data_IF_492646288031
#
_entry.id   IF_492646288031
#
_cell.length_a   1.000
_cell.length_b   1.000
_cell.length_c   1.000
_cell.angle_alpha   90.00
_cell.angle_beta   90.00
_cell.angle_gamma   90.00
#
_symmetry.space_group_name_H-M   'P 1'
#
loop_
_entity.id
_entity.type
_entity.pdbx_description
1 polymer ?
#
# COMPACT_ATOMS: atom_id res chain seq x y z
N UNK A 1 -10.31 8.81 -6.58
CA UNK A 1 -10.11 7.51 -7.35
C UNK A 1 -11.03 6.79 -6.62
N UNK A 2 -11.45 5.15 -7.24
CA UNK A 2 -11.99 4.17 -6.22
C UNK A 2 -10.81 3.47 -6.83
N UNK A 3 -10.34 2.86 -7.78
CA UNK A 3 -9.17 2.07 -7.31
C UNK A 3 -8.29 2.65 -6.05
N UNK A 4 -7.80 3.41 -5.70
CA UNK A 4 -6.73 4.30 -5.04
C UNK A 4 -6.90 3.80 -3.54
N UNK A 5 -8.82 3.99 -2.98
CA UNK A 5 -9.24 3.62 -2.00
C UNK A 5 -9.43 2.53 -1.86
N UNK A 6 -9.73 1.21 -2.32
CA UNK A 6 -9.42 0.11 -2.73
C UNK A 6 -8.60 -0.67 -1.98
N UNK A 7 -7.08 0.03 -2.66
CA UNK A 7 -5.52 -0.52 -2.58
C UNK A 7 -5.47 0.36 -0.98
N UNK A 8 -5.81 1.12 -0.55
CA UNK A 8 -5.33 2.15 0.78
C UNK A 8 -6.15 1.02 1.37
N UNK A 9 -6.84 0.40 1.55
CA UNK A 9 -7.52 -0.87 2.57
C UNK A 9 -7.28 -2.63 2.23
N UNK A 10 -6.62 -2.45 1.52
CA UNK A 10 -6.22 -3.84 0.91
C UNK A 10 -4.77 -3.33 2.10
N UNK A 11 -4.25 -2.67 1.87
CA UNK A 11 -2.69 -1.96 2.45
C UNK A 11 -3.08 -2.25 4.05
N UNK A 12 -3.88 -1.46 4.50
CA UNK A 12 -4.89 -1.19 5.78
C UNK A 12 -4.44 -2.79 6.31
N UNK A 13 -5.43 -3.54 5.83
CA UNK A 13 -5.65 -4.93 6.39
C UNK A 13 -3.92 -6.14 6.38
N UNK A 14 -3.13 -5.43 5.30
CA UNK A 14 -2.11 -6.20 5.50
C UNK A 14 -0.90 -5.38 6.86
N UNK A 15 -1.73 -4.45 7.66
CA UNK A 15 -0.75 -3.43 8.71
C UNK A 15 -0.05 -2.32 8.14
N UNK A 16 -0.32 -2.18 7.05
CA UNK A 16 0.32 -1.51 6.19
C UNK A 16 -0.69 0.09 6.03
N UNK A 17 -0.25 1.30 6.84
CA UNK A 17 -0.29 2.57 6.32
C UNK A 17 0.01 3.55 5.30
N UNK A 18 -1.28 3.63 4.28
CA UNK A 18 -1.02 4.03 2.96
C UNK A 18 -1.91 5.39 2.79
N UNK A 19 -1.70 6.62 2.08
CA UNK A 19 -2.49 7.56 1.55
C UNK A 19 -2.96 7.22 -0.07
N UNK A 20 -4.19 7.24 -0.11
CA UNK A 20 -4.99 7.37 -1.36
C UNK A 20 -5.11 9.00 -1.89
N UNK A 21 -4.50 9.29 -2.88
CA UNK A 21 -4.91 10.72 -3.43
C UNK A 21 -5.37 10.27 -4.69
N UNK A 22 -6.63 10.17 -5.11
CA UNK A 22 -7.22 9.51 -5.97
C UNK A 22 -6.78 8.01 -6.23
N UNK A 23 -6.46 7.84 -7.05
CA UNK A 23 -5.71 6.47 -7.85
C UNK A 23 -4.34 6.59 -7.22
N UNK A 24 -3.41 7.46 -6.91
CA UNK A 24 -2.24 7.19 -6.65
C UNK A 24 -1.96 7.15 -5.03
N UNK A 25 -1.16 6.64 -4.99
CA UNK A 25 -0.75 6.12 -3.55
C UNK A 25 0.51 6.50 -2.78
N UNK A 26 0.42 7.21 -1.82
CA UNK A 26 1.68 8.38 -1.14
C UNK A 26 1.67 6.97 0.36
N UNK A 27 3.02 7.32 0.32
CA UNK A 27 4.13 7.12 1.62
C UNK A 27 5.06 7.98 2.16
N UNK A 28 5.23 8.79 3.55
CA UNK A 28 5.93 9.11 3.85
C UNK A 28 6.89 8.83 5.67
N UNK A 29 7.18 7.50 5.61
CA UNK A 29 7.75 6.82 6.55
C UNK A 29 8.50 8.02 7.53
N UNK A 30 8.74 7.48 8.94
CA UNK A 30 9.52 8.08 9.64
C UNK A 30 10.68 8.54 9.22
N UNK A 31 11.75 9.46 9.06
CA UNK A 31 13.18 9.76 8.90
C UNK A 31 14.36 8.51 9.71
N UNK A 32 13.81 7.81 10.76
CA UNK A 32 14.44 7.13 10.84
C UNK A 32 14.59 5.40 10.94
N UNK A 33 13.80 5.55 9.72
CA UNK A 33 13.24 3.98 9.38
C UNK A 33 14.95 3.14 9.07
N UNK A 34 14.91 2.15 9.19
CA UNK A 34 16.09 0.91 8.59
C UNK A 34 16.06 0.32 7.57
N UNK A 35 17.05 0.37 6.72
CA UNK A 35 16.94 -0.35 5.59
C UNK A 35 16.37 -1.69 5.26
N UNK A 36 16.32 -2.31 6.59
CA UNK A 36 15.29 -4.07 6.88
C UNK A 36 13.73 -3.69 6.94
N UNK A 37 12.93 -2.31 7.29
CA UNK A 37 11.64 -1.59 8.08
C UNK A 37 11.38 -1.13 6.15
N UNK A 38 12.22 -0.67 5.42
CA UNK A 38 12.10 -0.21 3.92
C UNK A 38 11.68 -1.85 2.91
N UNK A 39 12.48 -2.77 3.50
CA UNK A 39 12.17 -3.71 2.76
C UNK A 39 10.56 -4.38 3.09
N UNK A 40 10.80 -4.23 4.28
CA UNK A 40 9.23 -5.04 5.00
C UNK A 40 8.13 -3.86 4.44
N UNK A 41 8.17 -2.84 4.62
CA UNK A 41 7.06 -2.02 3.91
C UNK A 41 7.12 -2.08 2.62
N UNK A 42 7.78 -2.05 1.40
CA UNK A 42 7.51 -2.32 0.10
C UNK A 42 7.19 -3.86 0.09
N UNK A 43 7.80 -4.92 0.57
CA UNK A 43 7.05 -6.50 0.45
C UNK A 43 5.12 -6.55 1.23
N UNK A 44 4.87 -5.33 2.05
CA UNK A 44 3.90 -5.33 2.20
C UNK A 44 2.51 -4.70 1.00
N UNK A 45 3.35 -3.18 0.49
CA UNK A 45 3.06 -2.71 -0.50
C UNK A 45 2.60 -3.48 -1.71
N UNK A 46 3.60 -3.84 -2.02
CA UNK A 46 3.14 -5.32 -3.16
C UNK A 46 2.15 -5.87 -2.88
N UNK A 47 2.27 -6.83 -1.56
CA UNK A 47 1.25 -7.57 -1.77
C UNK A 47 -0.51 -6.77 -1.77
N UNK A 48 -0.84 -5.71 -1.19
CA UNK A 48 -1.96 -4.98 -1.33
C UNK A 48 -2.14 -4.31 -2.90
N UNK A 49 -1.19 -4.12 -3.86
CA UNK A 49 -1.43 -4.05 -4.98
C UNK A 49 -1.56 -5.12 -5.82
N UNK A 50 -1.30 -6.46 -5.39
CA UNK A 50 -1.41 -7.73 -6.31
C UNK A 50 -3.30 -7.77 -5.71
N UNK A 51 -3.32 -7.96 -4.50
CA UNK A 51 -4.73 -7.59 -3.85
C UNK A 51 -5.75 -7.07 -4.67
N UNK A 52 -5.41 -5.80 -4.97
CA UNK A 52 -6.18 -4.53 -5.67
C UNK A 52 -6.24 -5.23 -6.89
N UNK A 53 -5.36 -5.45 -7.97
CA UNK A 53 -5.28 -6.15 -9.09
C UNK A 53 -5.98 -7.41 -9.29
N UNK A 54 -6.06 -8.78 -8.66
CA UNK A 54 -6.67 -9.69 -8.50
C UNK A 54 -8.23 -9.33 -8.07
N UNK A 55 -8.75 -8.26 -7.59
CA UNK A 55 -10.27 -8.26 -7.11
C UNK A 55 -10.79 -7.08 -8.46
N UNK A 56 -9.62 -6.69 -8.97
CA UNK A 56 -10.22 -5.62 -10.40
C UNK A 56 -9.78 -6.42 -11.60
N UNK A 57 -9.44 -7.68 -11.65
CA UNK A 57 -8.97 -8.36 -13.03
C UNK A 57 -10.27 -9.33 -12.75
N UNK A 58 -11.41 -9.28 -12.30
CA UNK A 58 -12.72 -10.21 -12.25
C UNK A 58 -13.28 -9.94 -13.46
#
# INVERSE_FOLDING_TARGET
GTVGQLCRDRALANGLILRATYDAMLLSPPLIISRAQVDELFEKTWKALNETAAELGR
#
